data_IF_810076988819
#
_entry.id   IF_810076988819
#
_cell.length_a   1.000
_cell.length_b   1.000
_cell.length_c   1.000
_cell.angle_alpha   90.00
_cell.angle_beta   90.00
_cell.angle_gamma   90.00
#
_symmetry.space_group_name_H-M   'P 1'
#
loop_
_entity.id
_entity.type
_entity.pdbx_description
1 polymer ?
#
# COMPACT_ATOMS: atom_id res chain seq x y z
N UNK A 1 -32.00 -6.86 -5.09
CA UNK A 1 -30.59 -7.89 -6.47
C UNK A 1 -28.94 -6.96 -6.07
N UNK A 2 -29.10 -5.63 -6.15
CA UNK A 2 -28.05 -4.96 -5.63
C UNK A 2 -28.10 -5.23 -4.44
N UNK A 3 -28.37 -4.80 -3.53
CA UNK A 3 -28.13 -4.67 -2.15
C UNK A 3 -27.48 -5.44 -1.35
N UNK A 4 -27.92 -6.74 -1.77
CA UNK A 4 -27.64 -7.94 -1.27
C UNK A 4 -25.81 -8.22 -1.82
N UNK A 5 -25.71 -8.04 -2.93
CA UNK A 5 -24.19 -8.16 -3.45
C UNK A 5 -23.19 -7.07 -2.77
N UNK A 6 -23.78 -5.60 -2.40
CA UNK A 6 -23.57 -4.54 -1.76
C UNK A 6 -22.71 -5.11 -0.04
N UNK A 7 -24.20 -5.90 0.74
CA UNK A 7 -23.88 -6.30 1.68
C UNK A 7 -22.76 -7.56 1.54
N UNK A 8 -23.03 -8.64 0.81
CA UNK A 8 -21.67 -9.83 0.63
C UNK A 8 -20.46 -9.15 0.54
N UNK A 9 -20.74 -7.98 -0.24
CA UNK A 9 -18.94 -7.40 -0.82
C UNK A 9 -18.77 -6.67 0.86
N UNK A 10 -19.59 -6.16 1.58
CA UNK A 10 -19.25 -5.63 2.86
C UNK A 10 -19.00 -6.10 3.90
N UNK A 11 -19.58 -7.31 3.99
CA UNK A 11 -19.27 -7.99 5.20
C UNK A 11 -17.21 -8.59 5.50
N UNK A 12 -16.97 -8.39 4.11
CA UNK A 12 -15.41 -9.05 4.35
C UNK A 12 -14.55 -7.76 4.01
N UNK A 13 -15.07 -6.57 4.21
CA UNK A 13 -14.41 -5.24 3.87
C UNK A 13 -13.28 -4.52 5.18
N UNK A 14 -12.32 -4.72 4.84
CA UNK A 14 -11.18 -3.85 5.98
C UNK A 14 -12.05 -2.68 6.14
N UNK A 15 -12.78 -2.29 7.85
CA UNK A 15 -13.33 -1.54 8.18
C UNK A 15 -12.14 -0.15 8.24
N UNK A 16 -12.00 1.20 8.67
CA UNK A 16 -11.48 2.58 9.00
C UNK A 16 -11.13 2.05 10.23
N UNK A 17 -10.16 2.43 11.17
CA UNK A 17 -9.66 2.16 12.43
C UNK A 17 -9.03 0.14 12.12
N UNK A 18 -9.34 0.16 11.56
CA UNK A 18 -8.75 -1.11 11.77
C UNK A 18 -7.21 -1.55 11.37
N UNK A 19 -6.49 -2.03 12.19
CA UNK A 19 -5.19 -1.80 12.71
C UNK A 19 -4.80 -3.51 11.74
N UNK A 20 -3.51 -3.56 11.22
CA UNK A 20 -2.50 -4.27 10.75
C UNK A 20 -1.00 -4.32 11.20
N UNK A 21 -0.78 -5.73 11.21
CA UNK A 21 0.93 -5.92 11.58
C UNK A 21 1.30 -6.74 10.11
N UNK A 22 2.65 -6.16 9.84
CA UNK A 22 3.62 -7.16 8.47
C UNK A 22 4.75 -7.27 9.18
N UNK A 23 4.97 -9.20 8.95
CA UNK A 23 5.55 -9.41 9.62
C UNK A 23 6.75 -10.08 9.22
N UNK A 24 6.56 -9.33 7.64
CA UNK A 24 8.13 -9.05 6.89
C UNK A 24 8.13 -7.82 6.33
N UNK A 25 9.31 -7.34 5.84
CA UNK A 25 9.78 -6.20 5.45
C UNK A 25 9.10 -5.92 4.40
N UNK A 26 8.63 -4.71 4.38
CA UNK A 26 7.32 -4.19 3.39
C UNK A 26 7.91 -3.19 2.52
N UNK A 27 8.53 -3.58 1.09
CA UNK A 27 8.71 -3.01 -0.07
C UNK A 27 7.69 -1.93 -0.40
N UNK A 28 8.44 -0.33 -0.53
CA UNK A 28 7.10 0.66 -0.97
C UNK A 28 8.11 1.38 -2.11
N UNK A 29 7.40 1.47 -2.81
CA UNK A 29 8.19 2.72 -3.92
C UNK A 29 7.74 4.10 -3.52
N UNK A 30 8.32 5.35 -3.59
CA UNK A 30 8.04 6.50 -3.48
C UNK A 30 7.61 7.35 -5.06
N UNK A 31 7.67 6.43 -5.90
CA UNK A 31 7.11 6.30 -7.51
C UNK A 31 5.98 5.77 -7.80
N UNK A 32 5.00 7.02 -7.58
CA UNK A 32 3.08 5.90 -7.89
C UNK A 32 3.39 5.49 -9.44
N UNK A 33 4.00 6.25 -10.38
CA UNK A 33 3.07 5.98 -11.56
C UNK A 33 3.37 4.35 -12.19
N UNK A 34 5.04 4.02 -11.46
CA UNK A 34 5.37 2.42 -11.32
C UNK A 34 4.21 1.99 -11.12
N UNK A 35 3.52 2.16 -10.21
CA UNK A 35 2.83 1.06 -9.35
C UNK A 35 1.20 0.61 -10.09
N UNK A 36 1.20 1.63 -11.50
CA UNK A 36 -0.08 0.79 -12.22
C UNK A 36 0.19 -0.49 -12.50
N UNK A 37 1.14 -0.29 -13.61
CA UNK A 37 2.13 -1.40 -14.68
C UNK A 37 2.28 -2.58 -13.62
N UNK A 38 3.19 -2.33 -12.58
CA UNK A 38 3.14 -3.40 -11.80
C UNK A 38 1.91 -4.24 -11.02
N UNK A 39 1.11 -3.45 -10.66
CA UNK A 39 -0.27 -3.77 -10.30
C UNK A 39 -1.43 -4.41 -11.18
N UNK A 40 -1.07 -4.28 -12.42
CA UNK A 40 -1.79 -4.67 -13.63
C UNK A 40 -0.66 -6.03 -13.66
N UNK A 41 0.12 -6.07 -14.02
CA UNK A 41 0.84 -7.57 -14.42
C UNK A 41 0.30 -8.65 -13.09
N UNK A 42 0.92 -7.82 -12.07
CA UNK A 42 0.72 -9.05 -10.79
C UNK A 42 -1.26 -8.92 -10.75
N UNK A 43 -2.33 -8.56 -11.46
CA UNK A 43 -3.33 -8.78 -11.09
C UNK A 43 -3.67 -8.13 -9.43
N UNK A 44 -3.01 -7.29 -9.17
CA UNK A 44 -3.32 -6.82 -7.67
C UNK A 44 -4.60 -5.79 -8.05
N UNK A 45 -5.53 -5.63 -6.97
CA UNK A 45 -7.04 -5.86 -6.90
C UNK A 45 -7.28 -4.09 -5.99
N UNK A 46 -6.17 -3.62 -5.34
CA UNK A 46 -6.18 -2.71 -4.76
C UNK A 46 -4.56 -2.07 -4.58
N UNK A 47 -4.39 -1.06 -3.61
CA UNK A 47 -2.95 0.01 -3.73
C UNK A 47 -3.20 0.11 -2.20
N UNK A 48 -1.66 0.15 -1.13
CA UNK A 48 -1.67 1.08 -0.20
C UNK A 48 -0.97 1.88 -0.37
N UNK A 49 -1.81 3.39 0.40
CA UNK A 49 -0.83 4.62 0.00
C UNK A 49 -0.60 4.63 1.96
N UNK A 50 1.12 4.75 2.17
CA UNK A 50 1.69 4.50 3.74
C UNK A 50 1.83 6.04 4.07
N UNK A 51 1.00 6.59 5.26
CA UNK A 51 1.54 7.42 5.71
C UNK A 51 2.29 7.35 6.96
N UNK A 52 4.11 7.91 6.83
CA UNK A 52 4.92 7.52 7.83
C UNK A 52 5.24 8.69 8.36
N UNK A 53 5.07 8.92 9.70
CA UNK A 53 5.78 10.02 10.30
C UNK A 53 7.34 10.23 10.39
N UNK A 54 7.52 11.60 10.80
CA UNK A 54 8.79 11.70 10.49
C UNK A 54 9.98 11.03 11.84
N UNK A 55 11.04 10.26 11.56
CA UNK A 55 11.77 9.28 12.38
C UNK A 55 11.50 7.97 12.11
N UNK A 56 10.31 7.73 11.53
CA UNK A 56 10.10 6.39 10.84
C UNK A 56 11.46 5.31 10.51
N UNK A 57 11.77 4.49 11.12
CA UNK A 57 12.93 3.46 11.22
C UNK A 57 12.83 2.90 9.67
N UNK A 58 13.59 2.75 8.71
CA UNK A 58 13.47 1.99 7.37
C UNK A 58 14.89 2.44 6.57
N UNK A 59 15.05 1.45 5.46
CA UNK A 59 15.99 2.20 4.82
C UNK A 59 15.63 2.78 3.53
N UNK A 60 16.04 3.74 2.99
CA UNK A 60 16.05 4.34 1.30
C UNK A 60 17.03 3.76 0.40
N UNK A 61 16.47 2.90 -0.38
CA UNK A 61 17.50 1.99 -1.47
C UNK A 61 16.96 2.48 -2.72
N UNK A 62 18.00 3.25 -3.71
CA UNK A 62 17.87 3.82 -5.11
C UNK A 62 18.57 2.65 -5.69
N UNK A 63 18.03 1.89 -6.59
CA UNK A 63 18.64 1.24 -7.52
C UNK A 63 18.79 1.99 -8.90
N UNK A 64 20.10 2.49 -9.22
CA UNK A 64 20.13 2.94 -10.82
C UNK A 64 21.42 2.34 -11.35
N UNK A 65 20.39 0.78 -12.45
CA UNK A 65 21.29 0.27 -12.86
C UNK A 65 20.80 1.12 -15.05
N UNK A 66 22.15 1.17 -15.60
CA UNK A 66 22.40 1.65 -17.12
C UNK A 66 21.02 1.28 -17.71
N UNK A 67 21.10 0.02 -17.19
CA UNK A 67 20.04 -1.30 -18.35
C UNK A 67 18.55 -1.26 -17.80
N UNK A 68 18.14 -0.93 -16.50
CA UNK A 68 16.88 -1.12 -15.79
C UNK A 68 15.96 -0.35 -16.13
N UNK A 69 15.18 0.01 -16.65
CA UNK A 69 13.80 0.59 -16.82
C UNK A 69 12.95 1.16 -15.42
N UNK A 70 13.66 0.18 -14.39
CA UNK A 70 12.80 0.65 -12.96
C UNK A 70 13.60 1.10 -12.28
N UNK A 71 13.30 2.63 -12.57
CA UNK A 71 13.70 3.66 -11.29
C UNK A 71 13.07 3.63 -10.29
N UNK A 72 13.65 2.76 -9.38
CA UNK A 72 13.39 2.34 -7.84
C UNK A 72 13.33 3.10 -7.30
N UNK A 73 12.82 3.84 -6.57
CA UNK A 73 13.22 4.43 -5.23
C UNK A 73 11.92 3.75 -3.93
N UNK A 74 13.02 3.24 -3.79
CA UNK A 74 12.14 2.26 -2.56
C UNK A 74 12.69 2.45 -0.69
N UNK A 75 11.35 2.67 -0.47
CA UNK A 75 11.85 2.82 1.01
C UNK A 75 11.20 2.06 1.78
N UNK A 76 12.22 1.03 2.33
CA UNK A 76 11.94 -0.35 2.72
C UNK A 76 11.36 -0.25 4.51
N UNK A 77 10.44 -1.18 4.72
CA UNK A 77 9.98 -0.63 6.49
C UNK A 77 10.25 -1.91 6.99
N UNK A 78 10.93 -2.30 8.27
CA UNK A 78 11.30 -3.24 8.66
C UNK A 78 10.11 -3.99 9.09
N UNK A 79 10.17 -5.37 9.54
CA UNK A 79 9.76 -6.09 9.76
C UNK A 79 8.74 -6.00 11.42
N UNK A 80 7.47 -6.57 11.63
CA UNK A 80 6.29 -5.97 12.28
C UNK A 80 5.76 -4.49 12.33
N UNK A 81 5.92 -3.80 11.38
CA UNK A 81 5.38 -2.82 11.03
C UNK A 81 3.57 -2.50 11.15
N UNK A 82 2.97 -1.84 11.87
CA UNK A 82 1.78 -1.78 12.52
C UNK A 82 0.90 -0.91 11.89
N UNK A 83 0.02 -0.57 10.89
CA UNK A 83 -0.61 0.37 10.63
C UNK A 83 -1.89 0.01 10.77
N UNK A 84 -2.83 1.85 10.91
CA UNK A 84 -3.86 1.82 10.75
C UNK A 84 -4.88 2.19 9.97
N UNK A 85 -5.76 1.65 9.15
CA UNK A 85 -6.49 2.21 7.97
C UNK A 85 -7.46 3.29 8.53
N UNK A 86 -7.32 4.48 7.83
CA UNK A 86 -7.79 5.67 8.07
C UNK A 86 -8.70 5.90 7.01
N UNK A 87 -8.22 5.86 5.92
CA UNK A 87 -9.42 6.13 4.60
C UNK A 87 -9.31 5.05 3.53
N UNK A 88 -10.66 4.40 2.70
CA UNK A 88 -10.31 3.97 1.85
C UNK A 88 -11.29 4.62 0.95
N UNK A 89 -11.18 4.76 -0.79
CA UNK A 89 -11.25 4.88 -1.70
C UNK A 89 -11.22 4.33 -3.19
N UNK A 90 -12.11 4.13 -4.11
CA UNK A 90 -11.74 4.23 -5.49
C UNK A 90 -10.92 5.30 -6.55
N UNK A 91 -9.71 5.06 -6.85
CA UNK A 91 -9.15 6.19 -7.81
C UNK A 91 -9.42 5.86 -9.03
N UNK A 92 -9.70 6.70 -9.74
CA UNK A 92 -9.72 7.07 -11.23
C UNK A 92 -8.65 6.94 -11.81
N UNK A 93 -7.68 7.43 -11.26
CA UNK A 93 -6.30 7.33 -12.00
C UNK A 93 -5.47 5.81 -12.13
N UNK A 94 -5.85 5.57 -10.91
CA UNK A 94 -5.02 3.80 -11.02
C UNK A 94 -6.17 2.62 -10.98
N UNK A 95 -7.22 3.18 -11.55
CA UNK A 95 -8.88 2.42 -12.05
C UNK A 95 -8.71 1.20 -10.55
N UNK A 96 -8.15 1.53 -9.43
CA UNK A 96 -8.20 0.56 -8.42
C UNK A 96 -8.81 1.00 -6.99
N UNK A 97 -8.85 0.48 -5.85
CA UNK A 97 -9.32 0.94 -4.64
C UNK A 97 -7.87 0.96 -3.54
N UNK A 98 -8.09 2.41 -3.05
CA UNK A 98 -6.69 2.98 -2.44
C UNK A 98 -6.92 2.82 -0.96
N UNK A 99 -6.14 2.37 -0.28
CA UNK A 99 -6.22 2.60 0.84
C UNK A 99 -5.26 2.84 1.85
N UNK A 100 -5.28 4.16 2.78
CA UNK A 100 -4.68 5.30 3.31
C UNK A 100 -4.50 4.42 4.61
N UNK A 101 -3.19 4.25 4.63
CA UNK A 101 -2.87 3.59 6.43
C UNK A 101 -1.76 4.38 7.14
N UNK A 102 -2.21 4.84 8.29
CA UNK A 102 -0.99 5.55 8.93
C UNK A 102 -0.24 4.15 9.85
N UNK A 103 1.17 4.57 9.77
CA UNK A 103 2.53 3.91 10.45
C UNK A 103 1.74 4.30 12.08
N UNK A 104 1.96 3.40 12.91
CA UNK A 104 1.08 3.72 14.62
C UNK A 104 2.14 2.99 15.45
N UNK A 105 3.13 1.52 14.95
CA UNK A 105 3.86 1.27 15.61
C UNK A 105 5.20 0.39 14.58
N UNK A 106 6.62 0.70 15.50
CA UNK A 106 7.44 -0.56 14.55
C UNK A 106 8.13 -0.97 15.63
N UNK A 107 9.05 -2.38 15.69
CA UNK A 107 9.82 -2.41 16.22
C UNK A 107 11.02 -2.69 16.05
#
# INVERSE_FOLDING_TARGET
MMELLKLLFEKQKIKVGHTFTDKAFIDTTLVPDLLRDFADTHRYNCLLKLYLPRGTKGAYVEFYHENDHLNECEFLLPLNSTFVLKRKYFSLRYMKKVYECYLVAQE
#
